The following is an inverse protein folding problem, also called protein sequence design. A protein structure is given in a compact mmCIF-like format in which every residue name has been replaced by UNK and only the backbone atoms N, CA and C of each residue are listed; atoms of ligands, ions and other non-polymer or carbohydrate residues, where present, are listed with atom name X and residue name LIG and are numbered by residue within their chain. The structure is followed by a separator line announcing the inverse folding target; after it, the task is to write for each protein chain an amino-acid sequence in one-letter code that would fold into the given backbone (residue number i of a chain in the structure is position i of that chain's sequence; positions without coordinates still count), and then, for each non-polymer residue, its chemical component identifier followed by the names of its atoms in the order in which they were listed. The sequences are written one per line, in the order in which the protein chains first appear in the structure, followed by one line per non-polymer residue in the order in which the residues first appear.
data_IF_380590942475
#
_entry.id   IF_380590942475
#
_cell.length_a   1.000
_cell.length_b   1.000
_cell.length_c   1.000
_cell.angle_alpha   90.00
_cell.angle_beta   90.00
_cell.angle_gamma   90.00
#
_symmetry.space_group_name_H-M   'P 1'
#
loop_
_entity.id
_entity.type
_entity.pdbx_description
1 polymer ?
#
# COMPACT_ATOMS: atom_id res chain seq x y z
N UNK A 1 16.52 13.37 -14.81
CA UNK A 1 16.40 14.87 -15.31
C UNK A 1 14.94 15.08 -14.62
N UNK A 2 13.85 14.26 -15.06
CA UNK A 2 12.79 14.63 -15.02
C UNK A 2 12.06 14.31 -13.44
N UNK A 3 12.98 13.26 -12.83
CA UNK A 3 13.18 13.13 -11.51
C UNK A 3 13.53 14.03 -10.22
N UNK A 4 14.74 14.94 -10.46
CA UNK A 4 15.02 15.91 -10.07
C UNK A 4 14.17 17.38 -10.19
N UNK A 5 13.18 17.25 -11.60
CA UNK A 5 12.14 18.24 -11.11
C UNK A 5 11.07 18.45 -10.47
N UNK A 6 10.74 16.79 -10.24
CA UNK A 6 10.09 16.44 -9.55
C UNK A 6 10.00 16.48 -8.14
N UNK A 7 11.79 16.03 -7.57
CA UNK A 7 12.06 16.23 -6.60
C UNK A 7 12.21 17.81 -6.00
N UNK A 8 12.77 19.01 -6.55
CA UNK A 8 12.70 19.75 -6.78
C UNK A 8 11.21 20.64 -6.30
N UNK A 9 10.55 20.47 -7.25
CA UNK A 9 8.87 20.90 -7.04
C UNK A 9 7.83 20.05 -5.89
N UNK A 10 8.68 18.92 -5.83
CA UNK A 10 7.97 17.68 -4.34
C UNK A 10 6.55 17.96 -4.96
N UNK A 11 6.15 17.20 -6.01
CA UNK A 11 5.67 16.72 -6.97
C UNK A 11 5.11 15.46 -7.36
N UNK A 12 4.29 14.96 -7.42
CA UNK A 12 4.29 13.06 -8.32
C UNK A 12 3.99 13.27 -9.25
N UNK A 13 3.47 13.95 -10.27
CA UNK A 13 3.94 14.52 -11.48
C UNK A 13 4.31 15.66 -12.06
N UNK A 14 4.10 15.97 -13.35
CA UNK A 14 4.58 17.39 -13.87
C UNK A 14 3.24 17.88 -13.73
N UNK A 15 2.67 18.80 -12.61
CA UNK A 15 1.61 19.72 -12.46
C UNK A 15 1.63 20.55 -13.76
N UNK A 16 0.38 20.42 -14.18
CA UNK A 16 -0.21 20.97 -15.51
C UNK A 16 -0.22 22.91 -15.25
N UNK A 17 0.27 23.37 -14.57
CA UNK A 17 0.64 24.56 -14.21
C UNK A 17 1.77 24.71 -13.04
N UNK A 18 3.14 24.39 -13.48
CA UNK A 18 4.34 24.36 -12.52
C UNK A 18 5.01 25.78 -12.25
N UNK A 19 4.52 26.96 -12.50
CA UNK A 19 4.79 28.20 -12.44
C UNK A 19 4.02 28.11 -10.74
N UNK A 20 2.79 27.73 -10.43
CA UNK A 20 2.23 28.05 -9.60
C UNK A 20 3.35 27.22 -7.97
N UNK A 21 4.48 26.80 -8.78
CA UNK A 21 5.45 25.49 -7.97
C UNK A 21 6.65 25.92 -7.56
N UNK A 22 6.81 27.28 -8.92
CA UNK A 22 8.44 27.67 -9.10
C UNK A 22 9.01 28.79 -8.20
N UNK A 23 8.02 29.56 -7.61
CA UNK A 23 7.68 30.21 -6.82
C UNK A 23 9.12 29.86 -5.41
N UNK A 24 8.79 28.89 -5.08
CA UNK A 24 9.28 28.36 -3.90
C UNK A 24 10.84 27.55 -4.41
N UNK A 25 11.49 27.29 -5.34
CA UNK A 25 12.61 27.36 -5.83
C UNK A 25 13.53 27.93 -6.05
N UNK A 26 14.69 28.06 -5.26
CA UNK A 26 16.08 29.02 -4.77
C UNK A 26 16.68 28.97 -6.47
N UNK A 27 16.98 27.16 -6.82
CA UNK A 27 17.96 27.40 -7.74
C UNK A 27 17.44 26.22 -8.95
N UNK A 28 16.17 26.34 -9.89
CA UNK A 28 15.78 25.37 -10.39
C UNK A 28 16.45 24.80 -11.58
N UNK A 29 16.04 23.82 -12.07
CA UNK A 29 17.63 23.08 -13.33
C UNK A 29 16.77 23.46 -14.35
N UNK A 30 17.76 23.40 -15.53
CA UNK A 30 17.51 24.10 -16.59
C UNK A 30 16.46 23.17 -17.63
N UNK A 31 15.92 21.96 -16.91
CA UNK A 31 14.50 21.72 -17.59
C UNK A 31 13.21 22.24 -16.82
N UNK A 32 13.34 22.66 -15.22
CA UNK A 32 12.48 22.95 -14.90
C UNK A 32 12.15 24.35 -15.19
N UNK A 33 12.97 25.35 -15.82
CA UNK A 33 12.96 26.40 -15.80
C UNK A 33 12.33 26.65 -17.82
N UNK A 34 12.58 25.56 -18.23
CA UNK A 34 12.00 25.16 -19.79
C UNK A 34 10.98 25.06 -19.41
N UNK A 35 10.50 23.78 -18.20
CA UNK A 35 8.66 23.53 -18.85
C UNK A 35 8.30 24.92 -18.02
N UNK A 36 8.60 25.55 -17.43
CA UNK A 36 7.82 26.94 -16.84
C UNK A 36 7.90 27.84 -17.75
N UNK A 37 8.78 28.04 -18.60
CA UNK A 37 8.45 28.93 -20.16
C UNK A 37 7.68 28.46 -20.81
N UNK A 38 7.22 27.40 -20.98
CA UNK A 38 6.64 26.27 -22.34
C UNK A 38 5.11 26.83 -21.20
N UNK A 39 5.20 26.48 -20.41
CA UNK A 39 3.95 26.40 -19.63
C UNK A 39 2.89 28.30 -19.51
N UNK A 40 3.93 29.27 -19.69
CA UNK A 40 3.84 30.90 -19.65
C UNK A 40 2.61 30.71 -21.22
N UNK A 41 3.64 29.96 -22.24
CA UNK A 41 2.98 29.90 -23.54
C UNK A 41 2.09 29.16 -24.18
N UNK A 42 1.00 28.25 -23.02
CA UNK A 42 0.51 27.38 -22.93
C UNK A 42 0.32 26.07 -23.24
N UNK A 43 2.06 25.59 -23.59
CA UNK A 43 1.96 24.34 -23.96
C UNK A 43 2.09 23.21 -22.33
N UNK A 44 1.25 22.43 -22.48
CA UNK A 44 1.15 21.22 -21.54
C UNK A 44 2.31 20.17 -22.34
N UNK A 45 3.01 20.01 -21.23
CA UNK A 45 3.91 18.43 -21.98
C UNK A 45 3.39 17.34 -20.85
N UNK A 46 2.71 16.36 -21.45
CA UNK A 46 2.65 15.38 -21.14
C UNK A 46 3.63 13.87 -21.17
N UNK A 47 3.71 13.37 -20.53
CA UNK A 47 4.79 12.18 -20.59
C UNK A 47 3.83 10.79 -21.26
N UNK A 48 4.39 10.33 -21.76
CA UNK A 48 3.55 8.71 -22.37
C UNK A 48 4.23 7.91 -21.01
N UNK A 49 5.03 7.89 -19.68
CA UNK A 49 5.34 6.94 -19.20
C UNK A 49 4.71 7.30 -18.33
N UNK A 50 4.04 6.53 -17.06
CA UNK A 50 3.47 6.64 -15.92
C UNK A 50 4.82 6.82 -14.37
N UNK A 51 4.63 7.83 -14.17
CA UNK A 51 5.50 7.92 -13.12
C UNK A 51 5.14 7.88 -11.65
N UNK A 52 4.52 6.68 -11.77
CA UNK A 52 3.86 6.35 -10.53
C UNK A 52 4.80 6.50 -8.77
N UNK A 53 4.61 7.68 -8.13
CA UNK A 53 4.82 7.70 -7.39
C UNK A 53 3.68 7.08 -6.43
N UNK A 54 4.08 5.98 -5.88
CA UNK A 54 3.20 4.76 -5.06
C UNK A 54 2.86 5.66 -4.01
N UNK A 55 2.25 5.64 -3.10
CA UNK A 55 1.63 6.72 -1.82
C UNK A 55 0.25 7.39 -1.70
N UNK A 56 -0.51 7.14 -2.66
CA UNK A 56 -1.82 7.82 -2.91
C UNK A 56 -2.02 8.40 -3.84
N UNK A 57 -3.21 9.28 -3.93
CA UNK A 57 -3.67 10.19 -5.39
C UNK A 57 -3.87 11.69 -5.47
N UNK A 58 -3.82 12.11 -3.83
CA UNK A 58 -4.34 13.70 -3.80
C UNK A 58 -2.69 14.27 -3.30
N UNK A 59 -2.05 14.88 -4.26
CA UNK A 59 -0.94 15.97 -3.83
C UNK A 59 -0.68 16.52 -2.98
N UNK A 60 -0.56 16.46 -1.67
CA UNK A 60 -0.09 17.00 -0.51
C UNK A 60 -0.67 18.59 -0.77
N UNK A 61 0.32 19.51 -1.49
CA UNK A 61 0.88 20.43 -1.90
C UNK A 61 -0.73 21.47 -2.94
N UNK A 62 -1.75 20.62 -3.38
CA UNK A 62 -3.27 21.12 -3.87
C UNK A 62 -3.56 20.58 -2.52
N UNK A 63 -3.73 19.67 -2.16
CA UNK A 63 -4.19 20.26 -0.27
C UNK A 63 -4.35 21.26 0.66
N UNK A 64 -2.84 21.54 0.53
CA UNK A 64 -2.62 22.60 1.26
C UNK A 64 -1.73 23.77 0.24
N UNK A 65 -2.52 24.80 0.11
CA UNK A 65 -1.74 26.01 -0.65
C UNK A 65 -0.64 27.03 0.19
N UNK A 66 -1.16 26.69 1.25
CA UNK A 66 0.10 27.97 2.48
C UNK A 66 1.38 27.15 2.29
N UNK A 67 1.47 25.90 1.86
CA UNK A 67 3.35 25.71 2.26
C UNK A 67 4.42 26.06 2.45
N UNK A 68 5.65 26.56 3.04
CA UNK A 68 6.09 27.15 3.30
C UNK A 68 7.50 26.54 2.99
N UNK A 69 8.65 27.17 2.48
CA UNK A 69 9.99 26.49 2.14
C UNK A 69 10.29 25.71 2.76
N UNK A 70 10.12 26.14 4.28
CA UNK A 70 10.77 24.99 5.42
C UNK A 70 9.98 23.83 5.46
N UNK A 71 8.88 23.60 5.18
CA UNK A 71 7.64 22.86 5.65
C UNK A 71 7.88 21.84 3.89
N UNK A 72 8.09 22.17 2.77
CA UNK A 72 8.37 21.46 1.70
C UNK A 72 9.78 20.83 2.21
N UNK A 73 10.67 21.42 2.64
CA UNK A 73 12.18 20.83 3.04
C UNK A 73 11.63 19.46 4.35
N UNK A 74 10.82 20.27 5.07
CA UNK A 74 10.46 18.98 6.21
C UNK A 74 9.54 17.63 5.57
N UNK A 75 8.67 18.08 5.17
CA UNK A 75 8.10 17.29 3.71
C UNK A 75 9.04 16.04 3.05
N UNK A 76 9.68 16.78 2.02
CA UNK A 76 11.36 15.93 1.73
C UNK A 76 11.92 15.16 2.43
N UNK A 77 12.35 15.90 3.78
CA UNK A 77 12.72 14.54 5.03
C UNK A 77 12.25 13.24 5.57
N UNK A 78 10.57 13.82 5.27
CA UNK A 78 9.61 12.46 5.81
C UNK A 78 9.41 11.96 4.78
N UNK A 79 9.67 12.14 3.26
CA UNK A 79 8.91 11.23 2.04
C UNK A 79 7.78 11.20 2.32
N UNK A 80 7.12 12.53 2.67
CA UNK A 80 5.69 12.75 2.68
C UNK A 80 5.46 13.95 1.32
N UNK A 81 4.61 13.28 -0.09
CA UNK A 81 3.94 13.65 -0.73
C UNK A 81 2.58 13.52 -1.30
N UNK A 82 1.70 12.59 -0.79
CA UNK A 82 0.15 12.70 -0.72
C UNK A 82 -0.28 12.84 0.73
N UNK A 83 -1.27 13.73 0.34
CA UNK A 83 -2.40 13.44 1.65
C UNK A 83 -3.17 12.54 2.56
N UNK A 84 -3.44 11.38 1.53
CA UNK A 84 -3.69 9.87 1.44
C UNK A 84 -2.62 9.02 2.65
N UNK A 85 -1.26 9.24 2.88
CA UNK A 85 -0.01 9.39 3.39
C UNK A 85 -0.74 9.21 5.08
N UNK A 86 -1.35 10.70 5.43
CA UNK A 86 -1.51 10.98 6.56
C UNK A 86 -3.09 11.52 7.02
N UNK A 87 -3.68 10.92 6.28
CA UNK A 87 -5.25 10.49 6.76
C UNK A 87 -6.11 9.29 6.65
N UNK A 88 -6.90 9.26 7.16
CA UNK A 88 -7.79 7.31 7.51
C UNK A 88 -8.00 6.80 5.94
N UNK A 89 -7.99 5.52 6.04
CA UNK A 89 -8.52 5.01 5.25
C UNK A 89 -9.95 5.09 4.72
N UNK A 90 -10.47 5.95 5.43
CA UNK A 90 -12.07 6.89 4.86
C UNK A 90 -11.82 7.87 4.46
N UNK A 91 -10.57 8.31 4.40
CA UNK A 91 -10.49 9.74 3.58
C UNK A 91 -11.30 10.60 4.60
N UNK A 92 -11.69 10.37 5.74
CA UNK A 92 -12.77 11.58 6.62
C UNK A 92 -11.84 11.98 7.96
N UNK A 93 -10.76 11.34 8.24
CA UNK A 93 -9.94 11.71 9.40
C UNK A 93 -8.62 12.05 9.61
N UNK A 94 -7.83 12.96 9.24
CA UNK A 94 -6.17 13.12 9.77
C UNK A 94 -6.06 11.53 11.07
N UNK A 95 -4.86 11.12 10.36
CA UNK A 95 -4.10 10.44 11.74
C UNK A 95 -3.31 11.43 12.72
N UNK A 96 -3.13 11.13 13.70
CA UNK A 96 -2.75 11.76 14.58
C UNK A 96 -0.93 11.08 14.36
N UNK A 97 -0.44 12.19 14.82
CA UNK A 97 0.94 12.47 14.54
C UNK A 97 1.82 11.15 14.62
N UNK A 98 1.26 10.22 16.00
CA UNK A 98 2.22 8.95 16.46
C UNK A 98 1.73 8.27 15.35
N UNK A 99 0.64 7.83 14.93
CA UNK A 99 -0.04 7.40 13.64
C UNK A 99 0.44 7.66 12.81
N UNK A 100 1.25 8.38 12.28
CA UNK A 100 1.63 9.15 10.84
C UNK A 100 2.85 8.64 10.91
N UNK A 101 3.78 8.70 12.33
CA UNK A 101 5.36 8.19 12.51
C UNK A 101 4.68 7.01 12.49
N UNK A 102 4.04 5.93 12.95
CA UNK A 102 4.15 4.14 12.46
C UNK A 102 3.50 3.66 11.60
N UNK A 103 3.24 4.86 10.11
CA UNK A 103 2.70 4.40 9.24
C UNK A 103 3.71 4.81 7.73
N UNK A 104 4.37 6.22 7.82
CA UNK A 104 5.44 6.03 6.87
C UNK A 104 7.17 6.01 7.33
N UNK A 105 7.58 4.47 7.06
CA UNK A 105 8.33 3.47 7.94
C UNK A 105 10.04 4.33 8.26
N UNK A 106 9.55 5.51 9.04
CA UNK A 106 10.88 6.10 10.02
C UNK A 106 10.57 6.64 11.22
N UNK A 107 11.28 6.39 11.79
CA UNK A 107 11.87 6.77 13.51
C UNK A 107 11.68 8.65 13.26
N UNK A 108 11.00 8.98 12.94
CA UNK A 108 10.91 10.54 12.89
C UNK A 108 10.90 10.97 14.64
N UNK A 109 12.70 11.15 14.98
CA UNK A 109 12.75 11.70 16.10
C UNK A 109 12.83 13.76 15.99
N UNK A 110 12.32 14.31 17.16
CA UNK A 110 11.61 15.61 16.98
C UNK A 110 11.00 15.77 17.22
N UNK A 111 10.40 17.57 17.25
CA UNK A 111 9.41 17.75 17.97
C UNK A 111 7.67 17.80 16.29
N UNK A 112 6.95 18.07 16.73
CA UNK A 112 5.75 18.69 15.61
C UNK A 112 6.04 18.82 14.63
N UNK A 113 6.26 18.96 13.04
CA UNK A 113 6.43 19.64 11.90
C UNK A 113 5.70 21.18 12.09
N UNK A 114 6.15 22.26 11.62
CA UNK A 114 4.86 23.48 11.37
C UNK A 114 3.61 22.92 10.60
N UNK A 115 4.35 22.34 9.61
CA UNK A 115 3.50 22.11 8.78
C UNK A 115 2.07 21.21 8.93
N UNK A 116 2.27 20.14 10.28
CA UNK A 116 0.85 19.29 10.57
C UNK A 116 0.29 20.11 11.29
N UNK A 117 1.23 20.70 12.12
CA UNK A 117 0.18 22.19 13.08
C UNK A 117 -0.88 23.01 12.18
N UNK A 118 -0.21 23.37 11.21
CA UNK A 118 -0.76 24.42 10.81
C UNK A 118 -1.89 23.66 9.79
N UNK A 119 -1.87 22.78 9.07
CA UNK A 119 -3.06 21.52 8.99
C UNK A 119 -3.98 21.05 9.84
N UNK A 120 -3.65 20.64 11.52
CA UNK A 120 -4.95 20.55 12.44
C UNK A 120 -5.23 21.97 12.80
N UNK A 121 -5.00 22.77 12.48
CA UNK A 121 -4.98 24.09 12.73
C UNK A 121 -6.32 24.60 11.87
N UNK A 122 -6.15 24.30 10.77
CA UNK A 122 -7.03 25.20 9.60
C UNK A 122 -7.57 24.44 8.81
N UNK A 123 -7.46 23.10 8.43
CA UNK A 123 -8.08 22.10 7.81
C UNK A 123 -8.20 20.80 8.51
N UNK A 124 -8.78 20.88 9.80
CA UNK A 124 -9.23 19.91 10.86
C UNK A 124 -10.79 21.00 11.34
N UNK A 125 -11.54 19.67 11.60
CA UNK A 125 -12.90 20.11 12.72
C UNK A 125 -12.32 19.97 14.34
N UNK A 126 -12.02 20.57 15.01
CA UNK A 126 -10.62 20.99 16.48
C UNK A 126 -11.26 19.86 17.38
N UNK A 127 -12.42 19.14 17.33
CA UNK A 127 -12.58 17.82 18.00
C UNK A 127 -12.41 16.79 17.87
N UNK A 128 -12.07 16.18 16.65
CA UNK A 128 -11.71 14.81 16.15
C UNK A 128 -11.08 14.44 15.56
N UNK A 129 -10.32 15.30 14.41
CA UNK A 129 -9.15 15.39 13.71
C UNK A 129 -10.33 15.31 12.18
N UNK A 130 -11.51 15.85 12.51
CA UNK A 130 -12.56 15.53 10.95
C UNK A 130 -11.80 16.46 9.54
N UNK A 131 -11.48 15.72 8.89
CA UNK A 131 -11.01 16.73 8.18
C UNK A 131 -12.78 17.81 7.09
N UNK A 132 -11.73 18.91 6.79
CA UNK A 132 -12.70 19.93 6.78
C UNK A 132 -13.41 19.54 5.43
N UNK A 133 -12.56 19.13 4.67
CA UNK A 133 -12.74 18.54 2.68
C UNK A 133 -12.12 17.02 3.16
N UNK A 134 -13.18 16.26 3.26
CA UNK A 134 -12.61 14.81 3.13
C UNK A 134 -12.19 14.73 1.39
N UNK A 135 -11.37 13.46 1.80
CA UNK A 135 -10.50 12.80 0.89
C UNK A 135 -11.72 11.60 -0.42
N UNK A 136 -11.71 11.72 -1.44
CA UNK A 136 -13.12 10.94 -2.31
C UNK A 136 -11.08 9.91 -2.73
N UNK A 137 -11.62 8.46 -2.68
CA UNK A 137 -10.98 7.19 -3.20
C UNK A 137 -9.32 7.18 -1.95
N UNK A 138 -9.22 7.36 -1.30
CA UNK A 138 -8.29 7.23 -0.99
C UNK A 138 -7.01 6.37 -1.00
N UNK A 139 -6.00 5.90 -2.21
CA UNK A 139 -5.17 5.05 -1.99
C UNK A 139 -4.41 5.08 -0.85
N UNK A 140 -4.86 4.07 0.28
CA UNK A 140 -4.07 3.37 1.38
C UNK A 140 -2.93 2.98 0.43
N UNK A 141 -1.69 3.58 0.55
CA UNK A 141 -0.75 2.86 0.05
C UNK A 141 -0.24 2.34 1.48
N UNK A 142 -0.52 1.12 1.95
CA UNK A 142 0.34 0.69 3.02
C UNK A 142 1.25 0.21 2.69
N UNK A 143 2.40 0.83 1.77
CA UNK A 143 3.74 0.33 2.17
C UNK A 143 4.49 0.37 2.73
N UNK A 144 3.80 -0.33 4.27
CA UNK A 144 4.56 -0.66 5.35
C UNK A 144 4.23 -2.27 5.83
N UNK A 145 3.17 -3.25 5.11
CA UNK A 145 3.36 -4.26 4.96
C UNK A 145 3.77 -5.23 4.02
N UNK A 146 4.53 -5.06 3.25
CA UNK A 146 5.28 -5.28 2.01
C UNK A 146 6.24 -5.67 2.43
N UNK A 147 6.92 -6.61 2.91
CA UNK A 147 8.27 -7.22 2.85
C UNK A 147 8.09 -7.80 0.60
N UNK A 148 9.01 -7.38 -0.16
CA UNK A 148 9.00 -7.66 -1.74
C UNK A 148 9.83 -8.83 -1.43
N UNK A 149 9.31 -9.88 -2.10
CA UNK A 149 10.42 -11.26 -2.09
C UNK A 149 11.89 -10.87 -2.01
N UNK A 150 12.88 -11.74 -1.51
CA UNK A 150 14.38 -11.42 -1.85
C UNK A 150 14.34 -12.02 -3.03
N UNK A 151 15.46 -12.15 -4.38
CA UNK A 151 15.72 -12.01 -5.32
C UNK A 151 15.92 -13.69 -5.32
N UNK A 152 16.26 -14.30 -4.25
CA UNK A 152 16.70 -15.22 -4.26
C UNK A 152 16.21 -16.37 -3.75
N UNK A 153 16.11 -17.48 -4.28
CA UNK A 153 15.21 -19.00 -4.20
C UNK A 153 15.54 -19.16 -2.64
N UNK A 154 14.94 -18.65 -1.67
CA UNK A 154 15.05 -19.26 -0.10
C UNK A 154 13.43 -19.94 0.61
N UNK A 155 13.93 -20.51 1.18
CA UNK A 155 13.12 -21.53 2.46
C UNK A 155 12.99 -20.42 4.03
N UNK A 156 12.35 -19.86 3.83
CA UNK A 156 12.41 -18.96 5.19
C UNK A 156 11.62 -19.16 6.10
N UNK A 157 12.04 -19.40 7.26
CA UNK A 157 11.00 -19.84 8.68
C UNK A 157 10.78 -17.97 9.95
N UNK A 158 9.94 -17.70 9.20
CA UNK A 158 9.98 -15.76 10.13
C UNK A 158 8.86 -16.39 11.17
N UNK A 159 10.05 -16.04 11.98
CA UNK A 159 9.21 -15.98 13.62
C UNK A 159 8.31 -15.18 14.14
N UNK A 160 7.23 -15.18 14.38
CA UNK A 160 6.16 -14.54 14.89
C UNK A 160 5.82 -13.79 14.14
N UNK A 161 5.80 -13.85 12.50
CA UNK A 161 5.07 -12.87 11.37
C UNK A 161 3.83 -13.63 11.39
N UNK A 162 2.69 -11.89 11.35
CA UNK A 162 1.20 -12.60 11.13
C UNK A 162 1.23 -12.15 9.94
N UNK A 163 0.00 -12.75 8.84
CA UNK A 163 -0.48 -12.13 7.92
C UNK A 163 -1.94 -12.06 7.80
N UNK A 164 -2.35 -11.27 7.08
CA UNK A 164 -3.81 -11.33 6.57
C UNK A 164 -4.21 -11.33 5.00
N UNK A 165 -5.10 -11.99 4.10
CA UNK A 165 -5.21 -12.63 3.18
C UNK A 165 -6.78 -11.66 2.74
N UNK A 166 -7.26 -11.35 1.77
CA UNK A 166 -8.48 -11.66 1.28
C UNK A 166 -8.86 -12.81 0.51
N UNK A 167 -10.06 -13.72 0.86
CA UNK A 167 -10.42 -14.64 0.27
C UNK A 167 -11.59 -14.50 -0.66
N UNK A 168 -11.32 -14.53 -1.90
CA UNK A 168 -12.85 -13.78 -2.72
C UNK A 168 -13.51 -15.07 -2.98
N UNK A 169 -13.22 -16.10 -2.91
CA UNK A 169 -14.50 -17.09 -2.84
C UNK A 169 -15.62 -16.86 -1.68
N UNK A 170 -15.01 -16.85 -0.68
CA UNK A 170 -15.75 -16.78 0.87
C UNK A 170 -16.24 -15.48 0.91
N UNK A 171 -15.55 -14.02 0.34
CA UNK A 171 -15.63 -13.16 0.67
C UNK A 171 -15.22 -12.49 2.11
N UNK A 172 -14.06 -13.13 2.45
CA UNK A 172 -13.55 -12.97 3.73
C UNK A 172 -12.38 -12.84 4.11
N UNK A 173 -12.00 -11.91 5.49
CA UNK A 173 -10.30 -12.09 5.41
C UNK A 173 -9.81 -13.20 5.99
N UNK A 174 -8.80 -13.58 5.38
CA UNK A 174 -8.13 -15.00 6.14
C UNK A 174 -6.74 -14.32 7.47
N UNK A 175 -7.36 -14.31 8.85
CA UNK A 175 -5.60 -14.56 9.04
C UNK A 175 -5.21 -15.22 9.14
N UNK A 176 -3.41 -15.35 9.48
CA UNK A 176 -2.36 -16.64 9.32
C UNK A 176 -1.23 -15.81 10.26
N UNK A 177 -1.07 -17.11 10.84
CA UNK A 177 0.43 -17.32 11.49
C UNK A 177 1.39 -17.59 10.34
N UNK A 178 2.32 -17.11 9.41
CA UNK A 178 3.32 -17.68 8.79
C UNK A 178 4.29 -18.73 9.36
N UNK A 179 4.22 -19.86 9.07
CA UNK A 179 5.03 -20.89 9.66
C UNK A 179 6.15 -21.20 8.58
N UNK A 180 6.34 -21.24 7.33
CA UNK A 180 7.23 -21.19 6.23
C UNK A 180 7.28 -20.24 5.05
N UNK A 181 7.48 -19.83 4.43
CA UNK A 181 7.90 -18.90 3.06
C UNK A 181 8.80 -19.54 2.13
N UNK A 182 7.88 -20.26 1.36
CA UNK A 182 9.49 -20.50 0.00
C UNK A 182 9.10 -19.57 -0.65
N UNK A 183 10.17 -18.65 -1.32
CA UNK A 183 10.02 -18.00 -2.39
C UNK A 183 11.13 -18.35 -3.28
N UNK A 184 10.12 -18.06 -4.37
CA UNK A 184 11.05 -18.18 -6.23
C UNK A 184 10.73 -16.87 -6.68
N UNK A 185 11.77 -16.44 -7.66
CA UNK A 185 12.51 -15.23 -7.96
C UNK A 185 11.18 -14.25 -8.44
N UNK A 186 9.95 -14.99 -8.72
CA UNK A 186 8.79 -13.87 -9.03
C UNK A 186 7.70 -14.34 -7.96
N UNK A 187 7.40 -15.36 -7.10
CA UNK A 187 6.24 -15.46 -6.41
C UNK A 187 6.51 -16.13 -5.00
N UNK A 188 6.37 -16.34 -3.98
CA UNK A 188 6.51 -16.41 -2.86
C UNK A 188 4.98 -17.46 -2.50
N UNK A 189 5.34 -18.74 -1.99
CA UNK A 189 4.25 -19.73 -1.33
C UNK A 189 4.17 -19.58 0.27
N UNK A 190 3.47 -18.94 0.76
CA UNK A 190 3.36 -18.83 2.04
C UNK A 190 2.90 -20.16 2.98
N UNK A 191 3.03 -20.69 3.71
CA UNK A 191 2.24 -21.56 4.52
C UNK A 191 1.82 -20.94 5.45
N UNK A 192 0.78 -20.71 6.41
CA UNK A 192 -0.32 -20.23 7.35
C UNK A 192 -0.88 -21.09 8.16
N UNK A 193 -0.14 -21.10 9.15
CA UNK A 193 -1.66 -21.58 10.27
C UNK A 193 -2.85 -20.66 10.47
N UNK A 194 -3.74 -21.07 10.15
CA UNK A 194 -4.92 -20.32 10.36
C UNK A 194 -5.88 -19.41 11.66
N UNK A 195 -6.34 -18.54 11.33
CA UNK A 195 -6.50 -18.25 12.82
C UNK A 195 -8.14 -17.60 12.17
N UNK A 196 -8.79 -17.80 12.90
CA UNK A 196 -10.69 -17.63 13.55
C UNK A 196 -10.49 -16.23 13.80
N UNK A 197 -11.39 -15.10 13.65
CA UNK A 197 -11.95 -13.80 14.19
C UNK A 197 -12.66 -14.51 15.37
N UNK A 198 -12.90 -14.62 16.83
CA UNK A 198 -13.67 -14.48 17.62
C UNK A 198 -13.98 -13.05 18.63
N UNK A 199 -15.16 -12.78 18.07
CA UNK A 199 -15.75 -11.46 19.04
C UNK A 199 -15.84 -11.44 19.83
N UNK A 200 -14.97 -10.46 20.69
CA UNK A 200 -14.88 -10.04 21.98
C UNK A 200 -16.22 -9.05 21.77
N UNK A 201 -16.95 -9.42 23.42
CA UNK A 201 -18.60 -8.74 23.41
C UNK A 201 -19.03 -8.09 22.45
N UNK A 202 -19.69 -7.96 21.91
CA UNK A 202 -20.83 -6.69 21.43
C UNK A 202 -21.38 -5.81 22.54
N UNK A 203 -20.30 -5.02 22.44
CA UNK A 203 -20.40 -3.73 23.88
C UNK A 203 -20.56 -2.71 22.83
N UNK A 204 -22.09 -2.66 22.50
CA UNK A 204 -22.65 -2.33 21.36
C UNK A 204 -22.83 -0.39 21.81
N UNK A 205 -21.91 0.13 22.73
CA UNK A 205 -21.27 1.40 23.32
C UNK A 205 -19.72 1.90 22.85
N UNK A 206 -18.99 0.65 22.16
CA UNK A 206 -18.05 0.90 21.53
C UNK A 206 -17.86 0.73 19.93
N UNK A 207 -17.26 2.24 19.23
CA UNK A 207 -17.35 2.54 17.90
C UNK A 207 -16.28 1.17 17.71
N UNK A 208 -17.06 1.07 16.36
CA UNK A 208 -16.03 -0.20 15.66
C UNK A 208 -14.57 -0.48 15.84
N UNK A 209 -13.79 1.33 15.66
CA UNK A 209 -12.53 1.35 15.84
C UNK A 209 -11.62 1.25 17.34
N UNK A 210 -12.90 0.87 18.43
CA UNK A 210 -12.08 0.74 19.53
C UNK A 210 -12.42 -0.58 20.16
N UNK A 211 -12.88 -1.45 19.53
CA UNK A 211 -12.94 -2.84 19.73
C UNK A 211 -11.97 -3.58 19.38
N UNK A 212 -11.45 -4.23 20.39
CA UNK A 212 -10.44 -5.08 20.58
C UNK A 212 -10.44 -6.69 19.33
N UNK A 213 -9.75 -7.07 18.85
CA UNK A 213 -9.84 -8.47 17.29
C UNK A 213 -8.88 -9.33 18.77
N UNK A 214 -9.80 -10.41 19.33
CA UNK A 214 -9.17 -11.78 19.62
C UNK A 214 -9.63 -12.35 18.66
N UNK A 215 -8.11 -13.47 18.11
CA UNK A 215 -8.12 -14.51 17.14
C UNK A 215 -7.86 -15.87 17.68
N UNK A 216 -8.54 -16.59 17.76
CA UNK A 216 -7.88 -18.70 18.14
C UNK A 216 -7.99 -18.44 16.61
N UNK A 217 -6.95 -20.23 17.46
CA UNK A 217 -6.48 -21.43 15.91
C UNK A 217 -7.60 -21.86 15.73
N UNK A 218 -7.91 -22.32 14.42
CA UNK A 218 -8.99 -22.78 13.59
C UNK A 218 -8.15 -24.34 13.56
N UNK A 219 -9.59 -24.86 13.88
CA UNK A 219 -9.69 -26.54 14.81
C UNK A 219 -9.95 -27.27 13.43
N UNK A 220 -9.82 -26.59 12.08
CA UNK A 220 -9.86 -27.44 10.61
C UNK A 220 -11.14 -26.52 9.74
N UNK A 221 -10.84 -25.89 8.99
CA UNK A 221 -11.69 -25.77 7.76
C UNK A 221 -11.49 -26.04 5.95
N UNK A 222 -12.00 -25.70 5.30
CA UNK A 222 -12.50 -26.04 3.99
C UNK A 222 -11.13 -25.39 2.86
N UNK A 223 -10.80 -24.51 3.84
CA UNK A 223 -9.68 -23.60 2.95
C UNK A 223 -8.24 -24.37 3.34
N UNK A 224 -8.36 -25.34 4.50
CA UNK A 224 -6.93 -26.40 5.10
C UNK A 224 -6.05 -26.81 3.75
N UNK A 225 -4.83 -26.28 3.40
CA UNK A 225 -3.96 -26.82 2.63
C UNK A 225 -3.00 -28.21 3.19
N UNK A 226 -2.70 -29.12 2.74
CA UNK A 226 -1.89 -29.86 3.11
C UNK A 226 -0.62 -29.50 3.46
N UNK A 227 0.33 -29.57 4.38
CA UNK A 227 1.50 -29.18 5.30
C UNK A 227 2.85 -30.13 5.59
N UNK A 228 4.01 -30.41 4.96
CA UNK A 228 4.53 -31.47 5.23
C UNK A 228 5.49 -31.10 5.80
N UNK A 229 5.94 -30.35 6.52
CA UNK A 229 6.44 -29.94 7.89
C UNK A 229 6.43 -30.11 9.08
N UNK A 230 4.85 -29.96 9.50
CA UNK A 230 4.95 -30.08 10.89
C UNK A 230 3.55 -30.43 10.87
N UNK A 231 2.73 -31.29 11.74
CA UNK A 231 1.58 -31.66 12.17
C UNK A 231 0.61 -31.40 12.86
N UNK A 232 1.83 -29.90 14.07
CA UNK A 232 0.78 -29.52 15.26
C UNK A 232 0.03 -29.28 14.76
N UNK A 233 0.03 -27.72 13.57
CA UNK A 233 -1.08 -26.82 13.29
C UNK A 233 -2.23 -27.85 12.76
N UNK A 234 -3.40 -27.54 13.28
CA UNK A 234 -4.78 -28.37 13.11
C UNK A 234 -5.28 -27.38 11.77
N UNK A 235 -4.99 -26.35 11.33
CA UNK A 235 -5.16 -25.89 9.77
C UNK A 235 -4.29 -24.82 9.43
N UNK A 236 -3.76 -25.42 8.39
CA UNK A 236 -2.91 -24.71 7.45
C UNK A 236 -3.64 -24.22 6.14
N UNK A 237 -3.01 -23.53 6.08
CA UNK A 237 -3.64 -22.25 4.20
C UNK A 237 -2.11 -22.13 3.63
N UNK A 238 -2.11 -22.46 2.43
CA UNK A 238 -1.23 -22.10 1.33
C UNK A 238 -1.50 -21.11 0.56
N UNK A 239 -1.05 -19.84 0.48
CA UNK A 239 -1.00 -19.02 -0.21
C UNK A 239 -0.34 -18.55 -0.76
N UNK A 240 -0.11 -18.36 -2.07
CA UNK A 240 1.21 -17.82 -3.48
C UNK A 240 0.49 -16.29 -3.29
N UNK A 241 1.42 -15.89 -2.97
CA UNK A 241 1.49 -13.86 -3.14
C UNK A 241 2.77 -13.56 -3.59
N UNK A 242 2.94 -12.39 -3.91
CA UNK A 242 3.57 -11.58 -4.70
C UNK A 242 4.56 -10.62 -3.61
N UNK A 243 3.52 -10.41 -3.14
CA UNK A 243 3.44 -9.40 -1.80
C UNK A 243 2.69 -9.94 -0.48
N UNK A 244 3.12 -10.02 0.76
CA UNK A 244 2.88 -10.17 2.08
C UNK A 244 2.09 -9.08 2.86
N UNK A 245 0.47 -9.06 3.53
CA UNK A 245 0.11 -8.28 4.00
C UNK A 245 0.42 -8.70 5.55
N UNK A 246 1.25 -8.00 6.00
CA UNK A 246 1.78 -8.35 7.75
C UNK A 246 0.86 -7.23 8.61
N UNK A 247 0.97 -7.75 9.68
CA UNK A 247 0.03 -7.50 10.96
C UNK A 247 0.84 -7.33 12.38
N UNK A 248 0.57 -6.83 13.11
CA UNK A 248 0.87 -6.85 14.41
C UNK A 248 -0.04 -7.79 15.87
N UNK A 249 0.30 -8.01 16.59
CA UNK A 249 0.00 -8.43 17.84
C UNK A 249 0.53 -7.92 18.82
N UNK A 250 -0.87 -7.87 20.04
CA UNK A 250 -0.40 -7.37 21.15
C UNK A 250 0.62 -8.66 22.29
N UNK A 251 1.50 -8.45 23.12
CA UNK A 251 2.44 -8.99 23.74
C UNK A 251 1.35 -9.51 24.63
N UNK A 252 1.30 -11.12 25.16
CA UNK A 252 0.68 -11.47 26.50
C UNK A 252 0.84 -10.84 27.68
N UNK A 253 2.02 -9.84 27.81
CA UNK A 253 1.94 -8.87 29.07
C UNK A 253 1.26 -7.81 29.15
N UNK A 254 0.98 -7.15 27.98
CA UNK A 254 -0.27 -6.36 27.82
C UNK A 254 -1.84 -6.38 28.47
N UNK A 255 -2.02 -4.92 28.38
CA UNK A 255 -3.37 -4.70 29.12
C UNK A 255 -4.38 -5.21 28.29
N UNK A 256 -4.53 -4.90 26.92
CA UNK A 256 -5.34 -5.61 25.62
C UNK A 256 -5.64 -7.14 25.97
N UNK A 257 -4.56 -8.09 26.32
CA UNK A 257 -4.40 -9.24 26.09
C UNK A 257 -4.95 -9.84 27.44
N UNK A 258 -4.73 -8.92 28.89
CA UNK A 258 -5.51 -9.56 29.85
C UNK A 258 -6.28 -9.24 30.14
N UNK A 259 -7.40 -7.99 29.76
CA UNK A 259 -8.44 -7.63 29.74
C UNK A 259 -9.46 -8.57 28.78
N UNK A 260 -9.16 -9.57 27.87
CA UNK A 260 -9.92 -10.48 27.12
C UNK A 260 -9.75 -12.21 27.87
N UNK A 261 -8.67 -12.37 28.70
CA UNK A 261 -8.33 -13.49 29.54
C UNK A 261 -9.41 -14.36 29.97
N UNK A 262 -10.14 -14.06 30.56
CA UNK A 262 -11.57 -14.33 31.56
C UNK A 262 -12.74 -14.67 30.30
N UNK A 263 -12.38 -14.16 29.20
CA UNK A 263 -13.90 -14.01 28.13
C UNK A 263 -13.30 -15.67 27.29
N UNK A 264 -11.81 -15.94 27.08
CA UNK A 264 -11.46 -17.35 26.37
C UNK A 264 -11.13 -18.26 27.05
N UNK A 265 -11.86 -18.26 28.75
CA UNK A 265 -11.90 -19.08 29.11
C UNK A 265 -10.58 -20.23 28.80
N UNK A 266 -9.45 -19.82 29.27
CA UNK A 266 -8.02 -20.40 29.14
C UNK A 266 -7.53 -21.04 27.52
N UNK A 267 -8.62 -21.32 26.58
CA UNK A 267 -8.13 -21.22 25.33
C UNK A 267 -6.70 -20.70 24.66
N UNK A 268 -6.54 -20.82 23.78
CA UNK A 268 -4.95 -20.25 23.47
C UNK A 268 -5.56 -19.36 22.28
N UNK A 269 -5.37 -17.92 22.62
CA UNK A 269 -6.11 -16.70 21.73
C UNK A 269 -4.74 -15.54 21.91
N UNK A 270 -4.75 -14.74 20.76
CA UNK A 270 -4.03 -13.33 20.42
C UNK A 270 -5.05 -12.29 20.08
N UNK A 271 -4.24 -11.09 20.38
CA UNK A 271 -4.85 -9.88 20.05
C UNK A 271 -4.32 -9.19 19.20
N UNK A 272 -5.39 -9.21 17.59
CA UNK A 272 -3.99 -8.35 17.11
C UNK A 272 -4.50 -6.09 17.20
N UNK A 273 -3.11 -5.68 16.92
CA UNK A 273 -3.32 -4.37 17.33
C UNK A 273 -4.25 -3.31 16.56
N UNK A 274 -5.02 -4.00 15.62
CA UNK A 274 -5.64 -3.47 14.81
C UNK A 274 -7.24 -3.76 14.88
N UNK A 275 -8.43 -3.28 14.58
CA UNK A 275 -9.64 -3.90 14.97
C UNK A 275 -10.12 -4.49 13.91
N UNK A 276 -10.87 -5.53 13.46
CA UNK A 276 -11.40 -6.13 12.52
C UNK A 276 -11.45 -5.35 11.00
N UNK A 277 -12.37 -4.81 11.37
CA UNK A 277 -12.60 -3.98 9.49
C UNK A 277 -11.75 -3.08 9.37
N UNK A 278 -10.95 -3.04 10.12
CA UNK A 278 -9.17 -1.90 9.93
C UNK A 278 -9.05 -3.24 8.54
N UNK A 279 -8.49 -4.50 9.28
CA UNK A 279 -7.87 -5.33 8.73
C UNK A 279 -8.37 -6.04 7.15
N UNK A 280 -9.74 -6.26 7.65
CA UNK A 280 -10.89 -6.44 6.73
C UNK A 280 -10.42 -5.86 5.39
N UNK A 281 -10.81 -4.07 5.46
CA UNK A 281 -10.74 -3.16 4.53
C UNK A 281 -9.52 -3.43 3.66
N UNK A 282 -8.00 -3.18 4.92
CA UNK A 282 -6.86 -3.48 3.86
C UNK A 282 -6.49 -4.51 2.91
N UNK A 283 -7.02 -5.95 3.72
CA UNK A 283 -6.98 -7.34 2.70
C UNK A 283 -8.00 -6.90 1.45
N UNK A 284 -9.32 -6.26 1.61
CA UNK A 284 -9.47 -5.83 0.68
C UNK A 284 -9.30 -5.00 -0.67
N UNK A 285 -8.74 -3.88 0.31
CA UNK A 285 -8.01 -3.20 -1.13
C UNK A 285 -6.96 -3.38 -1.63
N UNK A 286 -6.29 -4.09 -0.93
CA UNK A 286 -4.32 -4.88 -1.71
C UNK A 286 -5.34 -5.95 -2.58
N UNK A 287 -6.92 -6.53 -2.67
CA UNK A 287 -6.76 -7.69 -3.17
C UNK A 287 -7.36 -6.85 -4.59
N UNK A 288 -8.06 -6.01 -4.78
CA UNK A 288 -8.64 -4.64 -5.57
C UNK A 288 -7.36 -4.31 -6.26
N UNK A 289 -6.21 -3.69 -5.73
CA UNK A 289 -4.83 -3.04 -6.32
C UNK A 289 -4.86 -4.92 -6.98
N UNK A 290 -4.22 -5.73 -6.77
CA UNK A 290 -3.43 -6.89 -7.16
C UNK A 290 -4.77 -7.18 -8.73
N UNK A 291 -5.99 -7.42 -8.27
CA UNK A 291 -6.64 -7.60 -9.62
C UNK A 291 -6.82 -6.72 -10.91
N UNK A 292 -6.83 -5.33 -10.11
CA UNK A 292 -6.72 -4.06 -11.40
C UNK A 292 -5.67 -4.29 -12.20
N UNK A 293 -4.72 -4.64 -11.59
CA UNK A 293 -2.81 -4.48 -12.41
C UNK A 293 -2.83 -5.06 -13.86
N UNK A 294 -2.52 -4.45 -14.52
CA UNK A 294 -2.81 -4.87 -16.03
C UNK A 294 -1.63 -5.99 -16.27
N UNK A 295 -0.93 -6.61 -14.96
CA UNK A 295 0.06 -7.53 -15.27
C UNK A 295 -0.92 -9.00 -14.78
N UNK A 296 -2.33 -9.34 -14.77
CA UNK A 296 -2.64 -10.44 -14.75
C UNK A 296 -3.25 -10.77 -15.60
N UNK A 297 -2.19 -11.49 -16.75
CA UNK A 297 -2.16 -12.34 -17.71
C UNK A 297 -1.88 -13.29 -16.64
N UNK A 298 -2.20 -13.94 -15.63
CA UNK A 298 -1.37 -15.32 -15.44
C UNK A 298 -2.70 -15.66 -14.44
N UNK A 299 -3.43 -16.49 -14.69
CA UNK A 299 -4.57 -17.45 -14.12
C UNK A 299 -4.63 -17.96 -13.32
N UNK A 300 -5.75 -17.57 -12.29
CA UNK A 300 -5.87 -18.91 -11.57
C UNK A 300 -6.60 -19.73 -11.93
N UNK A 301 -5.66 -20.55 -12.51
CA UNK A 301 -5.83 -22.09 -12.70
C UNK A 301 -5.93 -22.55 -11.33
N UNK A 302 -7.13 -23.36 -11.48
CA UNK A 302 -7.10 -24.72 -10.37
C UNK A 302 -5.88 -25.91 -10.96
N UNK A 303 -4.80 -26.36 -9.93
CA UNK A 303 -3.79 -26.98 -10.11
C UNK A 303 -4.50 -28.74 -10.87
N UNK A 304 -4.81 -28.55 -12.32
CA UNK A 304 -5.21 -30.34 -12.68
C UNK A 304 -5.05 -29.88 -14.21
N UNK A 305 -3.60 -30.19 -14.64
CA UNK A 305 -3.88 -30.59 -16.32
C UNK A 305 -2.55 -31.03 -16.77
N UNK A 306 -2.72 -32.24 -17.12
CA UNK A 306 -1.50 -32.69 -17.94
C UNK A 306 -0.67 -31.77 -19.25
N UNK A 307 0.45 -32.37 -19.21
CA UNK A 307 1.68 -31.08 -19.88
C UNK A 307 2.26 -32.48 -21.11
N UNK A 308 1.64 -32.01 -22.48
CA UNK A 308 2.50 -32.19 -23.28
C UNK A 308 2.78 -31.32 -24.07
N UNK A 309 4.42 -31.58 -24.72
CA UNK A 309 4.87 -30.10 -25.13
C UNK A 309 5.17 -29.84 -26.60
N UNK A 310 5.39 -28.91 -26.87
CA UNK A 310 5.99 -28.26 -28.40
C UNK A 310 6.16 -26.90 -28.42
N UNK A 311 6.38 -25.94 -29.42
CA UNK A 311 7.78 -25.11 -28.81
C UNK A 311 7.14 -23.85 -29.97
N UNK A 312 7.96 -22.38 -29.23
CA UNK A 312 8.30 -21.40 -29.73
C UNK A 312 7.92 -20.17 -31.07
N UNK A 313 7.79 -19.34 -31.02
CA UNK A 313 8.14 -18.09 -31.55
C UNK A 313 8.44 -16.71 -31.70
N UNK A 314 9.45 -16.16 -31.25
CA UNK A 314 9.44 -14.97 -30.58
C UNK A 314 10.39 -14.10 -31.77
N UNK A 315 9.65 -12.81 -32.54
CA UNK A 315 10.07 -11.87 -33.59
C UNK A 315 8.88 -11.48 -33.79
N UNK A 316 9.26 -9.57 -33.95
CA UNK A 316 7.76 -9.05 -34.62
C UNK A 316 7.15 -7.81 -33.65
N UNK A 317 8.00 -7.38 -32.31
CA UNK A 317 7.21 -6.68 -31.35
C UNK A 317 7.73 -5.31 -31.38
N UNK A 318 8.76 -5.08 -32.58
CA UNK A 318 9.19 -3.59 -31.96
C UNK A 318 8.68 -2.70 -33.02
N UNK A 319 8.60 -3.09 -34.36
CA UNK A 319 8.06 -1.91 -35.31
C UNK A 319 6.61 -1.58 -34.78
N UNK A 320 5.74 -2.78 -34.34
CA UNK A 320 4.15 -2.53 -34.03
C UNK A 320 4.62 -1.18 -32.60
N UNK A 321 5.64 -1.51 -31.87
CA UNK A 321 5.41 -0.63 -30.26
C UNK A 321 6.06 0.96 -31.27
N UNK A 322 6.46 1.03 -32.10
CA UNK A 322 6.38 2.68 -32.88
C UNK A 322 5.74 2.93 -33.94
N UNK A 323 4.73 2.37 -34.08
CA UNK A 323 3.37 2.48 -35.40
C UNK A 323 1.90 3.11 -34.12
N UNK A 324 2.39 2.37 -33.20
CA UNK A 324 1.16 2.85 -31.75
C UNK A 324 1.73 4.19 -31.42
N UNK A 325 2.93 4.49 -31.14
CA UNK A 325 3.24 5.76 -29.90
C UNK A 325 3.33 6.90 -30.70
N UNK A 326 3.23 7.12 -32.14
CA UNK A 326 3.57 7.61 -32.92
C UNK A 326 2.58 8.67 -33.13
N UNK A 327 1.48 9.29 -33.09
CA UNK A 327 0.34 10.41 -33.66
C UNK A 327 1.16 11.42 -34.06
N UNK A 328 1.73 11.37 -35.31
CA UNK A 328 1.55 11.82 -36.30
C UNK A 328 2.22 11.80 -37.92
N UNK A 329 2.41 12.82 -38.98
CA UNK A 329 1.80 13.06 -39.85
C UNK A 329 2.99 11.76 -40.08
N UNK A 330 2.20 10.93 -41.95
CA UNK A 330 3.04 9.96 -42.14
C UNK A 330 4.64 10.01 -42.95
N UNK A 331 4.03 10.79 -43.25
CA UNK A 331 5.71 11.25 -43.63
C UNK A 331 6.78 11.03 -42.96
N UNK A 332 6.94 11.81 -42.11
CA UNK A 332 7.69 11.53 -40.46
C UNK A 332 8.07 10.39 -39.69
N UNK A 333 7.28 9.44 -40.16
CA UNK A 333 7.13 8.02 -39.99
C UNK A 333 8.13 7.07 -40.40
N UNK A 334 7.91 7.55 -41.94
CA UNK A 334 9.47 6.74 -42.53
C UNK A 334 10.50 7.27 -42.34
N UNK A 335 10.55 8.30 -42.05
CA UNK A 335 12.24 9.29 -41.91
C UNK A 335 12.89 8.17 -40.86
N UNK A 336 11.89 7.90 -39.63
CA UNK A 336 12.46 7.26 -38.17
C UNK A 336 12.13 6.13 -38.34
N UNK A 337 12.20 4.91 -39.64
CA UNK A 337 11.99 3.55 -39.94
C UNK A 337 13.55 3.85 -40.87
N UNK A 338 13.80 4.40 -41.03
CA UNK A 338 15.10 4.34 -41.90
C UNK A 338 16.54 4.68 -41.51
#
# INVERSE_FOLDING_TARGET
KIYNTLSEIWYPTIPSNINTYLDHIVKPTYLTQALGLLNQYGFSINFTFDINILGGNTPIRDYMSDLSAADIKSLKAKNIIYMDQIVSSDGNYLLSWSDVKRNNNNNYSGPIPAWYKNLTDNYVLSNNLRLIHPLNDVVCDINRTHKSPPTIPDVTTPKSQWTIHWNNVQKQVIFGKTLTQETDHLTSISYLQHFIPQQTHHNNSLTPKKQLLGLVACKGCLLHSYYPHDARPTCVIAIRTQKLLLFNIFKKSSFEHKSLLEFYNRQNFVVATKPFHTLRHIAYEHFIKIDKSPLNTSSQRPLDAVFTPYPSLLSNNIDNHIDHALICHPDLKEELKS
#
